data_IF_810435892282
#
_entry.id   IF_810435892282
#
_cell.length_a   1.000
_cell.length_b   1.000
_cell.length_c   1.000
_cell.angle_alpha   90.00
_cell.angle_beta   90.00
_cell.angle_gamma   90.00
#
_symmetry.space_group_name_H-M   'P 1'
#
loop_
_entity.id
_entity.type
_entity.pdbx_description
1 polymer ?
#
# COMPACT_ATOMS: atom_id res chain seq x y z
N UNK A 1 -34.03 20.44 1.03
CA UNK A 1 -34.06 19.05 1.72
C UNK A 1 -32.33 18.38 0.62
N UNK A 2 -31.99 17.18 2.20
CA UNK A 2 -30.78 16.56 1.11
C UNK A 2 -31.91 15.55 -0.01
N UNK A 3 -30.69 15.32 -1.13
CA UNK A 3 -31.37 14.00 -1.94
C UNK A 3 -31.20 12.62 -1.96
N UNK A 4 -31.78 11.66 -1.71
CA UNK A 4 -31.41 10.50 -1.70
C UNK A 4 -29.88 9.99 -1.93
N UNK A 5 -30.07 10.17 -3.07
CA UNK A 5 -28.64 9.37 -4.04
C UNK A 5 -27.07 10.09 -3.07
N UNK A 6 -27.22 11.38 -2.61
CA UNK A 6 -26.26 12.08 -1.83
C UNK A 6 -26.24 11.31 -0.73
N UNK A 7 -27.55 10.95 0.13
CA UNK A 7 -27.32 10.22 1.21
C UNK A 7 -26.78 8.86 1.14
N UNK A 8 -27.21 7.82 -0.31
CA UNK A 8 -26.40 6.78 -0.22
C UNK A 8 -24.71 7.10 -0.29
N UNK A 9 -24.36 8.21 -1.22
CA UNK A 9 -23.12 8.00 -1.13
C UNK A 9 -22.30 8.56 0.20
N UNK A 10 -23.39 9.07 0.97
CA UNK A 10 -22.78 9.93 2.10
C UNK A 10 -22.42 8.33 2.96
N UNK A 11 -23.52 6.93 3.37
CA UNK A 11 -23.12 5.88 3.48
C UNK A 11 -21.88 4.99 2.76
N UNK A 12 -21.74 4.99 1.52
CA UNK A 12 -20.47 4.45 1.05
C UNK A 12 -19.11 5.60 1.32
N UNK A 13 -19.37 6.69 1.68
CA UNK A 13 -18.13 7.21 2.02
C UNK A 13 -18.08 6.81 3.50
N UNK A 14 -18.59 6.60 4.17
CA UNK A 14 -19.14 6.11 5.73
C UNK A 14 -17.95 4.76 5.54
N UNK A 15 -18.42 3.73 4.88
CA UNK A 15 -17.77 2.50 4.53
C UNK A 15 -16.61 2.60 3.85
N UNK A 16 -16.35 3.76 3.53
CA UNK A 16 -15.11 3.82 2.89
C UNK A 16 -14.03 4.27 4.14
N UNK A 17 -14.62 5.34 4.67
CA UNK A 17 -13.92 5.83 6.19
C UNK A 17 -13.25 4.56 7.07
N UNK A 18 -13.91 3.61 7.47
CA UNK A 18 -14.10 2.79 8.25
C UNK A 18 -13.06 1.57 7.33
N UNK A 19 -13.02 1.65 6.19
CA UNK A 19 -11.79 0.55 5.48
C UNK A 19 -10.71 1.40 5.35
N UNK A 20 -10.45 2.61 5.41
CA UNK A 20 -9.50 3.69 5.54
C UNK A 20 -8.79 3.55 7.24
N UNK A 21 -9.59 3.50 8.01
CA UNK A 21 -9.18 3.23 9.34
C UNK A 21 -8.40 1.93 9.43
N UNK A 22 -9.10 0.87 9.30
CA UNK A 22 -8.47 -0.34 9.11
C UNK A 22 -7.09 -0.39 8.21
N UNK A 23 -6.84 -0.31 7.02
CA UNK A 23 -5.74 -0.05 6.14
C UNK A 23 -4.71 0.62 7.41
N UNK A 24 -5.19 1.74 8.44
CA UNK A 24 -3.52 2.17 9.09
C UNK A 24 -3.53 1.67 9.75
N UNK A 25 -3.92 0.18 10.49
CA UNK A 25 -4.08 -0.58 11.39
C UNK A 25 -3.38 -2.60 10.81
N UNK A 26 -3.97 -2.37 9.17
CA UNK A 26 -3.04 -3.25 8.27
C UNK A 26 -1.51 -3.15 8.18
N UNK A 27 -1.36 -1.50 8.13
CA UNK A 27 0.10 -1.03 7.46
C UNK A 27 0.59 -1.05 8.64
N UNK A 28 0.38 -1.29 10.14
CA UNK A 28 1.05 -0.65 11.38
C UNK A 28 1.36 -2.18 11.47
N UNK A 29 0.76 -3.42 11.34
CA UNK A 29 1.53 -4.32 11.51
C UNK A 29 1.58 -5.85 10.27
N UNK A 30 1.88 -4.81 9.50
CA UNK A 30 2.22 -5.12 7.88
C UNK A 30 1.58 -6.37 7.88
N UNK A 31 -0.09 -6.14 8.06
CA UNK A 31 -0.90 -7.62 7.23
C UNK A 31 -1.06 -6.66 5.84
N UNK A 32 -0.52 -7.74 4.41
CA UNK A 32 -0.23 -7.20 3.32
C UNK A 32 -1.72 -7.69 2.79
N UNK A 33 -1.95 -8.74 3.16
CA UNK A 33 -3.29 -9.85 2.56
C UNK A 33 -4.95 -8.40 3.26
N UNK A 34 -4.71 -8.12 3.70
CA UNK A 34 -5.98 -7.65 4.56
C UNK A 34 -5.72 -6.28 3.84
N UNK A 35 -4.91 -5.35 3.83
CA UNK A 35 -4.80 -4.45 3.02
C UNK A 35 -5.24 -4.37 1.38
N UNK A 36 -4.51 -5.76 1.07
CA UNK A 36 -4.88 -5.76 -0.91
C UNK A 36 -6.45 -6.07 -0.44
N UNK A 37 -7.49 -6.79 0.90
CA UNK A 37 -9.12 -7.22 0.81
C UNK A 37 -9.30 -5.52 0.90
N UNK A 38 -8.98 -4.31 1.74
CA UNK A 38 -9.47 -3.56 1.80
C UNK A 38 -9.33 -2.19 0.80
N UNK A 39 -8.51 -2.51 -0.28
CA UNK A 39 -8.20 -1.89 -1.07
C UNK A 39 -9.99 -2.26 -2.38
N UNK A 40 -9.56 -3.85 -2.30
CA UNK A 40 -10.53 -4.32 -3.14
C UNK A 40 -11.91 -3.85 -2.97
N UNK A 41 -12.43 -3.46 -1.70
CA UNK A 41 -13.48 -3.15 -1.01
C UNK A 41 -13.99 -1.88 -1.51
N UNK A 42 -13.10 -0.80 -1.08
CA UNK A 42 -12.48 0.01 -1.62
C UNK A 42 -13.35 0.64 -2.77
N UNK A 43 -12.74 -0.46 -3.92
CA UNK A 43 -13.13 -0.04 -5.73
C UNK A 43 -14.46 -0.36 -5.82
N UNK A 44 -14.68 -1.05 -5.08
CA UNK A 44 -16.36 -1.63 -5.73
C UNK A 44 -17.00 -0.52 -4.97
N UNK A 45 -16.66 0.39 -3.82
CA UNK A 45 -17.01 1.40 -3.21
C UNK A 45 -17.04 2.52 -4.40
N UNK A 46 -16.00 2.88 -5.18
CA UNK A 46 -15.86 3.61 -5.86
C UNK A 46 -16.86 3.86 -6.90
N UNK A 47 -16.53 2.68 -7.81
CA UNK A 47 -17.15 1.90 -8.83
C UNK A 47 -18.89 2.18 -8.37
N UNK A 48 -19.43 2.15 -7.29
CA UNK A 48 -20.85 2.31 -6.96
C UNK A 48 -21.14 3.61 -6.78
N UNK A 49 -20.52 4.53 -6.31
CA UNK A 49 -20.10 5.92 -6.65
C UNK A 49 -20.37 6.64 -7.46
N UNK A 50 -19.00 6.59 -8.92
CA UNK A 50 -19.39 6.33 -9.94
C UNK A 50 -20.77 6.45 -10.83
N UNK A 51 -21.06 4.91 -10.72
CA UNK A 51 -22.58 4.96 -11.20
C UNK A 51 -23.55 5.49 -10.88
N UNK A 52 -23.48 5.99 -9.57
CA UNK A 52 -24.85 6.83 -9.15
C UNK A 52 -24.09 8.58 -9.53
N UNK A 53 -23.01 8.70 -9.50
CA UNK A 53 -22.94 10.43 -10.10
C UNK A 53 -23.04 10.36 -11.88
N UNK A 54 -23.09 9.25 -12.29
CA UNK A 54 -23.28 9.18 -14.02
C UNK A 54 -24.27 9.58 -14.17
N UNK A 55 -25.64 9.11 -13.46
CA UNK A 55 -27.09 9.30 -13.51
C UNK A 55 -27.20 10.33 -13.04
N UNK A 56 -27.12 11.54 -12.34
CA UNK A 56 -27.29 12.78 -11.47
C UNK A 56 -26.96 14.22 -12.36
N UNK A 57 -28.18 14.46 -12.80
CA UNK A 57 -27.85 15.54 -13.89
C UNK A 57 -26.96 17.20 -12.83
N UNK A 58 -27.27 17.13 -12.12
CA UNK A 58 -26.74 17.99 -11.17
C UNK A 58 -25.43 17.22 -10.22
N UNK A 59 -24.68 16.36 -10.29
CA UNK A 59 -23.91 15.49 -9.49
C UNK A 59 -22.87 16.36 -9.12
N UNK A 60 -22.42 17.13 -9.89
CA UNK A 60 -21.37 18.47 -9.08
C UNK A 60 -21.27 19.29 -8.00
N UNK A 61 -23.09 20.04 -8.44
CA UNK A 61 -23.37 20.79 -7.33
C UNK A 61 -23.77 20.07 -6.17
N UNK A 62 -24.44 18.67 -6.27
CA UNK A 62 -24.70 18.18 -5.36
C UNK A 62 -23.59 17.80 -4.75
N UNK A 63 -22.20 17.25 -4.60
CA UNK A 63 -20.76 16.73 -3.84
C UNK A 63 -20.58 18.27 -3.88
N UNK A 64 -20.45 19.26 -4.37
CA UNK A 64 -20.27 20.43 -3.77
C UNK A 64 -20.62 21.18 -2.60
N UNK A 65 -21.88 20.86 -2.43
CA UNK A 65 -23.10 21.41 -1.53
C UNK A 65 -22.90 19.99 -0.12
N UNK A 66 -22.93 19.19 -0.49
CA UNK A 66 -22.82 18.36 0.46
C UNK A 66 -22.01 17.02 0.92
N UNK A 67 -21.20 17.21 0.03
CA UNK A 67 -19.74 15.88 0.11
C UNK A 67 -18.73 16.41 0.56
N UNK A 68 -18.59 17.73 -0.31
CA UNK A 68 -17.08 17.93 -0.61
C UNK A 68 -16.82 18.24 1.11
N UNK A 69 -17.10 18.71 2.11
CA UNK A 69 -16.20 18.56 3.55
C UNK A 69 -15.82 16.66 3.82
N UNK A 70 -16.90 15.79 3.51
CA UNK A 70 -16.52 14.42 3.80
C UNK A 70 -15.08 14.04 3.17
N UNK A 71 -15.20 14.31 1.54
CA UNK A 71 -14.44 13.91 1.27
C UNK A 71 -13.21 14.71 1.09
N UNK A 72 -13.10 16.17 1.60
CA UNK A 72 -11.61 16.50 2.04
C UNK A 72 -11.34 15.27 2.90
N UNK A 73 -12.02 15.26 4.32
CA UNK A 73 -11.52 14.72 5.21
C UNK A 73 -11.01 13.01 4.56
N UNK A 74 -11.84 12.41 4.00
CA UNK A 74 -11.65 11.01 3.95
C UNK A 74 -9.69 11.46 2.82
N UNK A 75 -9.56 12.25 2.26
CA UNK A 75 -8.57 12.20 1.31
C UNK A 75 -7.21 12.92 1.95
N UNK A 76 -7.70 13.39 2.67
CA UNK A 76 -6.68 13.69 4.12
C UNK A 76 -6.05 12.46 4.87
N UNK A 77 -6.84 11.40 4.90
CA UNK A 77 -6.86 10.28 5.40
C UNK A 77 -6.19 8.75 5.00
N UNK A 78 -6.79 9.10 3.20
CA UNK A 78 -5.86 7.95 2.67
C UNK A 78 -4.91 9.04 2.37
N UNK A 79 -4.05 10.43 2.59
CA UNK A 79 -2.96 10.72 2.11
C UNK A 79 -1.90 10.26 3.12
N UNK A 80 -2.49 10.17 4.48
CA UNK A 80 -1.53 9.68 5.88
C UNK A 80 -1.64 7.92 5.82
N UNK A 81 -2.44 7.21 5.06
CA UNK A 81 -2.14 5.51 4.56
C UNK A 81 -1.20 5.63 4.23
N UNK A 82 -1.18 6.46 2.90
CA UNK A 82 -0.05 6.40 1.44
C UNK A 82 1.53 6.94 2.40
N UNK A 83 1.72 7.93 3.37
CA UNK A 83 2.91 8.16 3.77
C UNK A 83 2.90 6.76 4.95
N UNK A 84 2.35 6.82 5.48
CA UNK A 84 2.87 5.27 6.21
C UNK A 84 3.09 4.24 5.44
N UNK A 85 2.34 4.06 4.16
CA UNK A 85 2.87 2.83 3.42
C UNK A 85 4.40 3.11 2.98
N UNK A 86 4.08 4.21 2.06
CA UNK A 86 5.68 4.55 1.61
C UNK A 86 7.06 4.64 2.64
N UNK A 87 6.91 4.91 4.18
CA UNK A 87 7.79 4.49 5.22
C UNK A 87 7.79 3.36 5.29
N UNK A 88 7.04 2.01 5.48
CA UNK A 88 7.09 0.82 4.89
C UNK A 88 7.92 0.18 4.05
N UNK A 89 7.60 0.85 3.25
CA UNK A 89 8.47 0.41 1.57
C UNK A 89 9.52 0.30 2.15
N UNK A 90 10.24 1.73 2.39
CA UNK A 90 11.56 2.16 2.11
C UNK A 90 12.23 1.17 3.19
N UNK A 91 11.51 0.92 4.46
CA UNK A 91 12.22 -0.05 5.58
C UNK A 91 12.68 -1.57 4.93
N UNK A 92 11.65 -2.34 4.47
CA UNK A 92 11.54 -3.29 3.24
C UNK A 92 12.97 -3.56 2.09
N UNK A 93 12.81 -1.96 1.51
CA UNK A 93 14.06 -2.25 0.57
C UNK A 93 15.40 -2.01 0.99
N UNK A 94 15.34 -1.22 2.52
CA UNK A 94 16.72 -1.14 3.25
C UNK A 94 17.38 -2.78 3.57
N UNK A 95 15.56 -3.51 3.97
CA UNK A 95 16.41 -5.15 4.71
C UNK A 95 16.53 -6.21 3.17
N UNK A 96 15.66 -5.49 2.11
CA UNK A 96 16.66 -6.40 0.85
C UNK A 96 17.90 -6.44 0.37
N UNK A 97 18.44 -4.91 0.47
CA UNK A 97 19.27 -4.61 0.03
C UNK A 97 20.73 -5.04 1.58
N UNK A 98 20.22 -4.78 2.66
CA UNK A 98 21.63 -6.04 3.32
C UNK A 98 21.49 -7.42 3.21
N UNK A 99 20.05 -7.66 2.95
CA UNK A 99 20.15 -9.25 2.53
C UNK A 99 21.12 -9.38 1.33
N UNK A 100 21.16 -8.87 0.41
CA UNK A 100 21.90 -9.26 -0.79
C UNK A 100 23.41 -8.44 -0.64
N UNK A 101 23.93 -7.66 0.09
CA UNK A 101 24.88 -7.44 0.64
C UNK A 101 25.79 -8.38 1.40
N UNK A 102 25.10 -9.48 2.51
CA UNK A 102 25.11 -10.49 3.06
C UNK A 102 25.65 -11.49 2.08
N UNK A 103 25.04 -12.09 0.72
CA UNK A 103 25.03 -12.71 -0.21
C UNK A 103 26.30 -12.26 -1.18
N UNK A 104 26.58 -11.00 -0.94
CA UNK A 104 27.52 -10.87 -1.92
C UNK A 104 28.88 -11.46 -0.77
N UNK A 105 28.61 -10.92 0.45
CA UNK A 105 29.78 -11.33 1.01
C UNK A 105 30.24 -12.92 1.79
N UNK A 106 29.22 -13.59 1.59
CA UNK A 106 28.82 -15.09 1.45
C UNK A 106 29.86 -15.81 0.43
N UNK A 107 29.86 -15.22 -0.85
CA UNK A 107 30.25 -15.52 -1.72
C UNK A 107 31.76 -15.01 -1.93
N UNK A 108 32.30 -13.90 -1.57
CA UNK A 108 33.58 -13.31 -1.66
C UNK A 108 34.31 -14.56 -0.54
N UNK A 109 33.62 -14.52 0.71
CA UNK A 109 33.92 -15.74 1.61
C UNK A 109 34.65 -17.40 1.17
N UNK A 110 33.42 -17.84 0.23
CA UNK A 110 33.37 -19.05 -0.63
C UNK A 110 34.45 -19.19 -1.76
N UNK A 111 34.49 -17.79 -2.47
CA UNK A 111 35.69 -17.63 -3.29
C UNK A 111 36.71 -18.21 -2.78
N UNK A 112 37.57 -16.96 -1.37
CA UNK A 112 38.65 -16.81 -0.78
C UNK A 112 39.26 -18.89 -0.42
N UNK A 113 37.96 -19.36 0.10
CA UNK A 113 38.66 -20.76 0.68
C UNK A 113 38.28 -21.81 -0.77
N UNK A 114 37.66 -21.33 -1.94
CA UNK A 114 37.85 -22.74 -2.97
C UNK A 114 39.26 -22.15 -3.83
N UNK A 115 39.71 -20.82 -3.71
CA UNK A 115 41.42 -20.91 -4.15
C UNK A 115 42.39 -20.95 -3.86
N UNK A 116 42.13 -20.83 -2.37
CA UNK A 116 43.21 -21.22 -1.35
C UNK A 116 43.47 -22.81 -1.57
N UNK A 117 42.68 -23.51 -2.07
CA UNK A 117 42.46 -24.88 -2.13
C UNK A 117 42.86 -25.66 -2.94
N UNK A 118 42.66 -25.20 -4.21
CA UNK A 118 43.20 -24.93 -5.55
C UNK A 118 44.65 -24.64 -5.85
N UNK A 119 45.23 -24.06 -5.06
CA UNK A 119 46.40 -23.37 -4.74
C UNK A 119 46.97 -24.66 -4.14
N UNK A 120 46.70 -25.07 -2.63
CA UNK A 120 47.65 -25.39 -1.94
C UNK A 120 47.30 -27.10 -2.93
N UNK A 121 46.69 -27.47 -3.53
CA UNK A 121 47.08 -28.61 -4.52
C UNK A 121 47.63 -28.49 -5.47
N UNK A 122 47.86 -27.66 -6.27
CA UNK A 122 48.85 -27.45 -7.57
C UNK A 122 50.25 -27.46 -6.74
N UNK A 123 50.37 -26.99 -5.68
CA UNK A 123 51.64 -26.70 -4.95
C UNK A 123 52.69 -28.25 -4.38
N UNK A 124 51.64 -28.65 -4.08
CA UNK A 124 52.11 -30.28 -3.61
C UNK A 124 52.30 -31.29 -4.50
N UNK A 125 51.91 -31.02 -5.83
CA UNK A 125 52.20 -32.19 -6.67
C UNK A 125 53.64 -31.79 -7.95
N UNK A 126 54.57 -30.89 -7.33
CA UNK A 126 56.03 -30.46 -8.13
C UNK A 126 56.53 -31.10 -7.68
#
# INVERSE_FOLDING_TARGET
>A
MKPNWVLTIEAWLSEWEAHTIEEESAIQIQDWQKLSSLHTSKEGLMQSIQATLDQEEDAEAGLEKWLAPRMAELFRMEKKNAELLAIKQNHARGEIDRSRSSGRQLNKIKSAYTADKESVMLTSYS
#
